data_IF_251617628800
#
_entry.id   IF_251617628800
#
_cell.length_a   1.000
_cell.length_b   1.000
_cell.length_c   1.000
_cell.angle_alpha   90.00
_cell.angle_beta   90.00
_cell.angle_gamma   90.00
#
_symmetry.space_group_name_H-M   'P 1'
#
loop_
_entity.id
_entity.type
_entity.pdbx_description
1 polymer ?
#
# COMPACT_ATOMS: atom_id res chain seq x y z
N UNK A 1 8.97 -48.81 9.08
CA UNK A 1 10.14 -47.85 8.87
C UNK A 1 9.37 -47.23 7.68
N UNK A 2 9.26 -47.56 6.24
CA UNK A 2 8.64 -46.75 4.96
C UNK A 2 7.66 -46.03 5.22
N UNK A 3 6.67 -46.11 5.92
CA UNK A 3 5.44 -45.19 6.44
C UNK A 3 5.94 -43.54 6.66
N UNK A 4 6.99 -43.24 7.59
CA UNK A 4 6.95 -42.29 8.31
C UNK A 4 7.63 -41.12 7.46
N UNK A 5 8.77 -41.85 6.35
CA UNK A 5 9.47 -41.29 5.39
C UNK A 5 8.47 -41.39 4.13
N UNK A 6 7.66 -41.02 3.86
CA UNK A 6 6.58 -41.22 2.57
C UNK A 6 5.79 -39.91 3.63
N UNK A 7 5.39 -40.08 5.21
CA UNK A 7 4.73 -38.87 6.28
C UNK A 7 5.83 -37.57 5.79
N UNK A 8 6.68 -37.73 5.98
CA UNK A 8 7.76 -36.38 6.46
C UNK A 8 8.12 -35.79 4.59
N UNK A 9 7.94 -36.66 3.73
CA UNK A 9 8.11 -35.81 2.51
C UNK A 9 6.41 -35.26 1.96
N UNK A 10 5.70 -35.73 1.87
CA UNK A 10 4.09 -34.97 2.15
C UNK A 10 4.36 -34.22 3.00
N UNK A 11 4.74 -33.22 4.29
CA UNK A 11 4.76 -32.50 4.86
C UNK A 11 5.86 -31.79 4.51
N UNK A 12 7.25 -32.26 3.80
CA UNK A 12 7.86 -31.27 3.13
C UNK A 12 7.57 -30.94 1.98
N UNK A 13 6.98 -31.35 1.21
CA UNK A 13 6.14 -31.10 -0.02
C UNK A 13 5.44 -30.21 0.03
N UNK A 14 3.95 -30.46 1.15
CA UNK A 14 2.93 -29.46 1.15
C UNK A 14 3.74 -28.00 1.89
N UNK A 15 4.33 -28.00 2.60
CA UNK A 15 4.92 -26.49 3.23
C UNK A 15 5.10 -25.45 2.32
N UNK A 16 5.30 -25.46 1.57
CA UNK A 16 5.87 -24.76 0.36
C UNK A 16 4.45 -24.56 -0.31
N UNK A 17 3.70 -25.44 -0.72
CA UNK A 17 2.08 -25.22 -0.96
C UNK A 17 1.30 -24.42 -0.08
N UNK A 18 1.59 -24.52 1.09
CA UNK A 18 1.04 -23.36 2.05
C UNK A 18 1.14 -22.10 2.53
N UNK A 19 2.68 -21.77 1.58
CA UNK A 19 3.65 -20.97 1.61
C UNK A 19 3.10 -19.77 0.58
N UNK A 20 1.97 -20.72 -0.53
CA UNK A 20 1.61 -19.72 -1.52
C UNK A 20 0.16 -18.57 -1.44
N UNK A 21 0.04 -18.34 -0.52
CA UNK A 21 -0.28 -16.64 0.12
C UNK A 21 1.08 -15.80 0.27
N UNK A 22 1.86 -15.72 -1.07
CA UNK A 22 2.90 -15.07 -0.52
C UNK A 22 2.25 -13.24 -0.60
N UNK A 23 1.20 -13.07 0.17
CA UNK A 23 0.51 -11.51 0.66
C UNK A 23 0.99 -11.04 2.33
N UNK A 24 2.48 -11.46 2.42
CA UNK A 24 3.27 -10.91 3.84
C UNK A 24 2.48 -9.47 3.61
N UNK A 25 1.36 -9.71 4.46
CA UNK A 25 0.13 -8.60 4.49
C UNK A 25 0.65 -7.81 6.08
N UNK A 26 1.17 -6.43 5.51
CA UNK A 26 2.07 -5.41 6.33
C UNK A 26 0.27 -4.53 6.68
N UNK A 27 0.00 -4.92 8.20
CA UNK A 27 -1.23 -3.79 8.83
C UNK A 27 -1.91 -3.33 7.90
N UNK A 28 -2.98 -4.13 7.20
CA UNK A 28 -4.09 -3.49 6.73
C UNK A 28 -3.46 -3.49 4.59
N UNK A 29 -2.40 -3.79 4.23
CA UNK A 29 -1.78 -3.69 3.16
C UNK A 29 -2.11 -5.15 2.10
N UNK A 30 -3.35 -5.73 2.66
CA UNK A 30 -3.65 -6.29 1.74
C UNK A 30 -4.21 -6.12 0.89
N UNK A 31 -4.54 -7.37 -0.29
CA UNK A 31 -5.86 -6.55 -1.32
C UNK A 31 -7.23 -6.98 -0.39
N UNK A 32 -8.18 -5.76 -0.51
CA UNK A 32 -7.96 -4.50 -1.33
C UNK A 32 -8.07 -3.28 -0.83
N UNK A 33 -7.63 -3.48 0.59
CA UNK A 33 -7.48 -1.84 0.80
C UNK A 33 -6.29 -0.81 0.00
N UNK A 34 -5.18 -1.32 0.08
CA UNK A 34 -4.32 0.17 -0.09
C UNK A 34 -4.56 0.95 -1.63
N UNK A 35 -4.99 -0.19 -2.45
CA UNK A 35 -6.26 0.49 -3.63
C UNK A 35 -6.53 1.85 -3.10
N UNK A 36 -7.52 1.63 -2.50
CA UNK A 36 -8.51 2.21 -1.67
C UNK A 36 -7.55 3.36 -1.23
N UNK A 37 -6.55 3.28 -0.34
CA UNK A 37 -5.78 4.08 -0.18
C UNK A 37 -5.39 5.24 -1.06
N UNK A 38 -4.87 4.45 -2.26
CA UNK A 38 -4.01 5.06 -3.44
C UNK A 38 -4.80 5.91 -3.92
N UNK A 39 -6.49 5.68 -4.12
CA UNK A 39 -7.17 6.49 -4.97
C UNK A 39 -7.41 7.58 -3.74
N UNK A 40 -8.27 7.24 -2.71
CA UNK A 40 -8.26 8.35 -1.50
C UNK A 40 -7.55 9.49 -2.14
N UNK A 41 -5.73 9.26 -1.72
CA UNK A 41 -4.81 10.01 -1.70
C UNK A 41 -4.91 10.36 -2.80
N UNK A 42 -5.00 10.32 -4.53
CA UNK A 42 -5.01 10.91 -5.72
C UNK A 42 -6.35 12.31 -5.62
N UNK A 43 -7.28 11.43 -5.00
CA UNK A 43 -8.57 12.54 -4.60
C UNK A 43 -8.13 13.57 -3.90
N UNK A 44 -7.59 13.65 -2.62
CA UNK A 44 -7.55 14.48 -1.71
C UNK A 44 -5.96 14.93 -2.52
N UNK A 45 -5.32 14.70 -3.10
CA UNK A 45 -4.10 15.52 -3.79
C UNK A 45 -4.51 16.46 -4.71
N UNK A 46 -5.45 16.32 -5.73
CA UNK A 46 -5.96 17.09 -6.89
C UNK A 46 -7.05 18.41 -5.63
N UNK A 47 -7.60 17.74 -4.54
CA UNK A 47 -7.96 19.06 -3.96
C UNK A 47 -7.09 20.18 -3.56
N UNK A 48 -6.04 19.46 -2.96
CA UNK A 48 -5.21 20.49 -2.47
C UNK A 48 -4.65 20.89 -3.30
N UNK A 49 -4.04 20.40 -4.44
CA UNK A 49 -3.82 20.98 -5.59
C UNK A 49 -4.31 22.36 -6.19
N UNK A 50 -6.22 22.24 -5.91
CA UNK A 50 -6.79 23.28 -6.53
C UNK A 50 -6.57 24.54 -5.21
N UNK A 51 -6.37 23.75 -4.22
CA UNK A 51 -6.20 25.21 -3.01
C UNK A 51 -4.92 25.75 -3.18
N UNK A 52 -3.80 25.31 -3.44
CA UNK A 52 -2.61 25.91 -3.93
C UNK A 52 -2.65 26.46 -5.05
N UNK A 53 -3.72 26.55 -6.12
CA UNK A 53 -3.42 27.19 -7.26
C UNK A 53 -4.65 28.20 -6.79
N UNK A 54 -5.49 28.10 -6.17
CA UNK A 54 -6.21 29.50 -5.48
C UNK A 54 -5.91 30.42 -4.63
N UNK A 55 -4.64 29.63 -3.93
CA UNK A 55 -3.84 30.37 -2.94
C UNK A 55 -2.79 31.05 -3.94
N UNK A 56 -2.31 31.06 -5.16
CA UNK A 56 -1.47 31.40 -6.26
C UNK A 56 -0.39 31.49 -5.62
N UNK A 57 -0.10 30.18 -5.24
CA UNK A 57 0.97 29.05 -4.61
C UNK A 57 2.46 28.86 -5.98
N UNK A 58 1.51 28.75 -6.85
CA UNK A 58 1.92 28.84 -8.24
C UNK A 58 3.68 28.30 -8.39
N UNK A 59 4.14 30.44 -8.54
CA UNK A 59 5.54 30.71 -8.62
C UNK A 59 6.39 30.35 -7.37
N UNK A 60 6.05 30.12 -6.23
CA UNK A 60 6.82 29.27 -5.01
C UNK A 60 6.55 27.73 -5.45
N UNK A 61 6.08 27.15 -5.68
CA UNK A 61 5.99 26.03 -5.78
C UNK A 61 7.39 25.28 -6.52
N UNK A 62 8.14 24.60 -6.15
CA UNK A 62 9.64 24.79 -7.20
C UNK A 62 9.31 23.26 -8.02
N UNK A 63 9.47 21.96 -8.24
CA UNK A 63 9.18 20.91 -8.95
C UNK A 63 7.94 20.33 -9.09
N UNK A 64 6.86 20.64 -9.56
CA UNK A 64 5.67 20.76 -9.46
C UNK A 64 5.43 18.95 -9.36
N UNK A 65 6.15 18.05 -10.35
CA UNK A 65 6.33 16.59 -9.96
C UNK A 65 6.34 15.97 -8.37
N UNK A 66 7.80 16.50 -8.03
CA UNK A 66 8.07 16.41 -6.62
C UNK A 66 6.80 16.22 -5.82
N UNK A 67 6.71 17.58 -5.63
CA UNK A 67 5.67 17.95 -4.89
C UNK A 67 4.38 17.53 -4.78
N UNK A 68 3.68 17.39 -5.91
CA UNK A 68 1.99 16.92 -6.20
C UNK A 68 2.47 15.16 -5.57
N UNK A 69 3.73 14.53 -5.97
CA UNK A 69 3.36 13.02 -5.78
C UNK A 69 4.31 12.97 -4.23
N UNK A 70 4.79 13.84 -3.28
CA UNK A 70 5.44 13.42 -1.91
C UNK A 70 3.40 14.05 -1.26
N UNK A 71 3.10 14.82 -1.40
CA UNK A 71 1.84 15.15 -1.01
C UNK A 71 1.03 13.46 -1.22
N UNK A 72 0.35 13.26 -2.48
CA UNK A 72 0.05 12.05 -2.69
C UNK A 72 0.75 10.91 -1.50
N UNK A 73 1.98 10.91 -1.40
CA UNK A 73 2.13 9.82 -1.14
C UNK A 73 1.91 9.84 0.62
N UNK A 74 2.30 11.15 1.34
CA UNK A 74 1.59 11.68 2.17
C UNK A 74 0.40 11.62 2.70
N UNK A 75 -0.44 11.38 1.85
CA UNK A 75 -2.06 11.43 1.82
C UNK A 75 -2.55 9.82 1.79
N UNK A 76 -2.05 9.12 0.93
CA UNK A 76 -2.00 7.72 0.64
C UNK A 76 -1.41 6.85 2.34
N UNK A 77 -0.30 7.57 2.98
CA UNK A 77 0.28 6.99 4.18
C UNK A 77 -0.71 7.47 5.32
N UNK A 78 -1.26 8.75 5.29
CA UNK A 78 -1.89 9.33 6.46
C UNK A 78 -3.43 8.47 6.38
N UNK A 79 -3.91 8.51 4.93
CA UNK A 79 -4.93 7.61 5.12
C UNK A 79 -5.07 6.29 5.41
N UNK A 80 -4.15 5.40 4.90
CA UNK A 80 -3.72 4.28 5.78
C UNK A 80 -3.17 3.96 7.04
N UNK A 81 -2.79 4.60 7.50
CA UNK A 81 -2.61 5.11 9.22
C UNK A 81 -3.47 4.81 9.74
N UNK A 82 -4.69 5.71 9.43
CA UNK A 82 -5.70 6.39 10.08
C UNK A 82 -7.04 5.21 10.05
N UNK A 83 -6.71 4.57 9.08
CA UNK A 83 -8.09 3.98 8.74
C UNK A 83 -7.68 2.27 8.59
N UNK A 84 -6.45 1.83 8.42
CA UNK A 84 -5.86 0.53 8.61
C UNK A 84 -4.48 -0.32 8.75
N UNK A 85 -4.28 0.59 9.58
CA UNK A 85 -2.69 0.65 10.69
C UNK A 85 -3.27 0.18 12.18
N UNK A 86 -4.54 -0.55 12.04
CA UNK A 86 -4.99 -0.65 13.69
C UNK A 86 -5.11 -2.62 13.79
#
# INVERSE_FOLDING_TARGET
MSRSLHISFTILLVLPLAACDPLLSIQGSFWPPWIVCMVTGVVLTVLFSQIFHWLKLDPYLGHPVLIYTSLWALLTFSTWLLGFAE
#
